data_IF_938400686137
#
_entry.id   IF_938400686137
#
_cell.length_a   1.000
_cell.length_b   1.000
_cell.length_c   1.000
_cell.angle_alpha   90.00
_cell.angle_beta   90.00
_cell.angle_gamma   90.00
#
_symmetry.space_group_name_H-M   'P 1'
#
loop_
_entity.id
_entity.type
_entity.pdbx_description
1 polymer ?
#
# COMPACT_ATOMS: atom_id res chain seq x y z
N UNK A 1 -34.61 21.37 -20.93
CA UNK A 1 -33.41 20.52 -21.19
C UNK A 1 -34.61 18.85 -21.92
N UNK A 2 -33.02 19.15 -22.79
CA UNK A 2 -33.60 17.92 -23.74
C UNK A 2 -32.95 16.68 -23.17
N UNK A 3 -34.01 15.57 -23.85
CA UNK A 3 -33.60 14.15 -24.13
C UNK A 3 -32.51 13.61 -24.92
N UNK A 4 -31.85 13.48 -24.41
CA UNK A 4 -30.61 13.22 -25.93
C UNK A 4 -29.54 13.96 -26.32
N UNK A 5 -30.02 15.54 -25.74
CA UNK A 5 -29.49 17.10 -25.97
C UNK A 5 -27.83 16.75 -25.74
N UNK A 6 -26.55 18.04 -25.80
CA UNK A 6 -25.57 17.91 -25.51
C UNK A 6 -25.43 17.91 -23.63
N UNK A 7 -24.77 17.24 -22.92
CA UNK A 7 -24.23 17.92 -21.78
C UNK A 7 -23.78 19.54 -21.20
N UNK A 8 -24.39 20.13 -20.39
CA UNK A 8 -23.63 21.27 -19.58
C UNK A 8 -21.91 21.05 -19.46
N UNK A 9 -21.71 21.98 -19.97
CA UNK A 9 -19.70 22.08 -19.46
C UNK A 9 -19.04 20.90 -20.46
N UNK A 10 -19.40 20.49 -20.90
CA UNK A 10 -19.12 18.98 -21.74
C UNK A 10 -17.48 18.84 -21.37
N UNK A 11 -17.04 17.70 -20.65
CA UNK A 11 -15.56 17.37 -20.53
C UNK A 11 -14.55 17.50 -21.56
N UNK A 12 -13.37 18.24 -21.21
CA UNK A 12 -12.54 18.38 -22.12
C UNK A 12 -11.19 17.50 -21.83
N UNK A 13 -10.44 17.67 -22.55
CA UNK A 13 -9.15 17.25 -22.37
C UNK A 13 -8.23 18.05 -21.70
N UNK A 14 -8.13 19.51 -21.84
CA UNK A 14 -7.14 20.34 -21.14
C UNK A 14 -7.25 20.57 -19.90
N UNK A 15 -8.34 20.11 -19.04
CA UNK A 15 -8.52 19.76 -18.08
C UNK A 15 -7.43 20.36 -17.10
N UNK A 16 -6.78 20.81 -16.16
CA UNK A 16 -5.33 20.46 -15.52
C UNK A 16 -5.36 19.41 -14.35
N UNK A 17 -5.36 18.12 -15.40
CA UNK A 17 -4.98 17.39 -14.39
C UNK A 17 -3.91 16.53 -13.92
N UNK A 18 -2.42 17.06 -13.88
CA UNK A 18 -1.35 17.11 -12.83
C UNK A 18 -1.19 18.17 -11.74
N UNK A 19 -0.81 18.05 -10.70
CA UNK A 19 -0.80 19.37 -9.82
C UNK A 19 1.33 18.85 -9.55
N UNK A 20 1.51 20.22 -9.36
CA UNK A 20 3.20 20.23 -9.09
C UNK A 20 2.93 20.73 -7.35
N UNK A 21 4.13 19.77 -7.51
CA UNK A 21 4.55 20.13 -5.76
C UNK A 21 6.34 20.34 -5.80
N UNK A 22 6.38 21.07 -4.87
CA UNK A 22 8.19 21.38 -4.23
C UNK A 22 8.76 20.25 -4.32
N UNK A 23 10.07 20.08 -4.56
CA UNK A 23 10.81 19.09 -4.61
C UNK A 23 11.18 18.93 -3.00
N UNK A 24 11.88 19.90 -2.47
CA UNK A 24 11.75 20.30 -1.09
C UNK A 24 10.55 19.44 0.16
N UNK A 25 9.63 20.03 -0.36
CA UNK A 25 8.35 19.92 0.03
C UNK A 25 8.40 17.88 0.04
N UNK A 26 8.21 17.75 -1.32
CA UNK A 26 8.20 16.27 -1.15
C UNK A 26 9.45 15.26 -0.88
N UNK A 27 10.45 15.45 -0.53
CA UNK A 27 11.65 15.24 0.31
C UNK A 27 11.00 15.26 1.95
N UNK A 28 10.73 16.43 2.06
CA UNK A 28 10.31 16.41 3.66
C UNK A 28 9.51 15.39 4.15
N UNK A 29 8.31 15.29 3.38
CA UNK A 29 6.95 14.07 3.06
C UNK A 29 7.43 12.82 3.24
N UNK A 30 8.20 12.41 2.40
CA UNK A 30 9.03 11.01 2.62
C UNK A 30 9.88 11.06 3.98
N UNK A 31 10.84 11.66 4.19
CA UNK A 31 11.47 11.72 5.67
C UNK A 31 10.48 11.27 6.76
N UNK A 32 9.69 12.46 7.27
CA UNK A 32 8.33 12.36 8.16
C UNK A 32 7.19 10.92 7.85
N UNK A 33 7.15 10.50 6.35
CA UNK A 33 7.03 8.97 6.50
C UNK A 33 7.53 7.95 6.73
N UNK A 34 9.16 8.00 6.73
CA UNK A 34 9.91 6.89 7.06
C UNK A 34 10.28 6.95 8.13
N UNK A 35 10.64 8.50 9.10
CA UNK A 35 10.30 8.18 11.16
C UNK A 35 8.64 7.79 11.44
N UNK A 36 7.72 7.97 11.01
CA UNK A 36 6.49 7.53 10.74
C UNK A 36 6.52 5.87 11.06
N UNK A 37 7.39 5.22 10.04
CA UNK A 37 7.49 3.81 10.55
C UNK A 37 8.39 2.89 11.53
N UNK A 38 9.45 3.71 11.86
CA UNK A 38 10.21 3.64 13.13
C UNK A 38 8.68 3.84 14.67
N UNK A 39 7.84 4.48 14.23
CA UNK A 39 6.87 4.72 15.88
C UNK A 39 6.25 2.82 15.52
N UNK A 40 5.96 2.23 17.00
CA UNK A 40 5.01 1.15 16.93
C UNK A 40 3.74 1.73 16.98
N UNK A 41 3.22 2.47 17.42
CA UNK A 41 1.82 2.94 18.06
C UNK A 41 1.19 3.72 16.42
N UNK A 42 2.07 4.31 15.60
CA UNK A 42 1.51 4.16 14.50
C UNK A 42 1.23 3.76 13.26
N UNK A 43 2.28 2.73 13.10
CA UNK A 43 2.31 1.08 12.52
C UNK A 43 0.78 0.68 12.56
N UNK A 44 0.70 0.46 14.31
CA UNK A 44 -0.42 -0.62 14.46
C UNK A 44 -1.85 0.21 14.76
N UNK A 45 -1.68 1.13 14.93
CA UNK A 45 -2.88 2.54 14.66
C UNK A 45 -3.50 2.23 13.32
N UNK A 46 -2.44 2.37 12.06
CA UNK A 46 -2.71 2.33 10.38
C UNK A 46 -3.72 1.00 10.63
N UNK A 47 -3.56 0.14 11.07
CA UNK A 47 -3.96 -1.80 11.29
C UNK A 47 -2.93 -2.54 10.79
N UNK A 48 -1.68 -2.53 10.65
CA UNK A 48 -0.74 -3.34 10.47
C UNK A 48 -0.68 -4.63 12.06
N UNK A 49 -0.69 -5.80 11.75
CA UNK A 49 -0.38 -6.66 12.61
C UNK A 49 1.21 -7.04 13.25
N UNK A 50 1.65 -6.50 13.96
CA UNK A 50 2.89 -5.86 14.69
C UNK A 50 2.88 -6.46 16.01
N UNK A 51 2.00 -7.27 16.75
CA UNK A 51 1.98 -7.62 17.91
C UNK A 51 3.04 -8.93 18.64
N UNK A 52 3.49 -9.41 17.34
CA UNK A 52 4.56 -10.44 17.68
C UNK A 52 5.79 -10.07 16.98
N UNK A 53 5.96 -9.13 16.50
CA UNK A 53 7.28 -8.53 15.82
C UNK A 53 8.67 -8.25 16.97
N UNK A 54 9.45 -8.77 16.73
CA UNK A 54 11.20 -8.46 17.47
C UNK A 54 10.52 -6.65 17.72
N UNK A 55 10.72 -6.34 16.83
CA UNK A 55 11.05 -4.73 16.87
C UNK A 55 11.06 -4.05 15.21
N UNK A 56 10.80 -2.75 15.86
CA UNK A 56 10.55 -1.19 14.33
C UNK A 56 11.33 -0.60 14.92
N UNK A 57 12.02 -0.14 13.67
CA UNK A 57 12.52 -0.82 12.17
C UNK A 57 12.91 -2.29 11.87
N UNK A 58 12.42 -3.22 11.64
CA UNK A 58 12.62 -4.84 11.31
C UNK A 58 13.99 -4.73 10.42
N UNK A 59 15.38 -4.50 11.26
CA UNK A 59 16.37 -4.77 10.49
C UNK A 59 16.96 -6.84 10.02
N UNK A 60 16.98 -6.60 9.05
CA UNK A 60 17.53 -8.52 8.61
C UNK A 60 18.77 -8.46 8.01
N UNK A 61 19.76 -9.66 7.66
CA UNK A 61 20.74 -9.76 7.05
C UNK A 61 20.84 -9.65 5.76
N UNK A 62 21.84 -9.17 4.74
CA UNK A 62 21.42 -8.55 3.82
C UNK A 62 21.56 -10.25 2.87
N UNK A 63 21.72 -11.40 3.82
CA UNK A 63 21.89 -12.80 2.74
C UNK A 63 20.52 -12.86 2.12
N UNK A 64 19.58 -12.58 2.64
CA UNK A 64 17.70 -12.69 2.24
C UNK A 64 18.39 -12.10 1.04
N UNK A 65 18.54 -10.96 0.69
CA UNK A 65 18.86 -10.58 -1.00
C UNK A 65 18.89 -11.82 -2.13
N UNK A 66 19.61 -13.08 -1.65
CA UNK A 66 20.34 -14.15 -2.34
C UNK A 66 19.14 -15.24 -2.27
N UNK A 67 18.07 -15.10 -1.96
CA UNK A 67 16.91 -15.79 -2.03
C UNK A 67 16.36 -16.23 -3.10
N UNK A 68 16.52 -17.79 -4.02
CA UNK A 68 16.22 -17.44 -5.20
C UNK A 68 14.75 -17.99 -5.13
N UNK A 69 14.29 -18.59 -4.43
CA UNK A 69 12.78 -19.27 -4.04
C UNK A 69 11.75 -18.42 -2.95
N UNK A 70 10.58 -18.55 -3.33
CA UNK A 70 9.07 -17.40 -2.48
C UNK A 70 8.87 -18.42 -1.55
N UNK A 71 9.88 -20.12 -1.46
CA UNK A 71 9.08 -20.64 -0.33
C UNK A 71 10.32 -20.20 0.87
N UNK A 72 11.46 -19.98 0.82
CA UNK A 72 12.78 -19.38 1.87
C UNK A 72 12.20 -18.30 2.16
N UNK A 73 11.87 -17.80 1.24
CA UNK A 73 11.08 -15.82 1.73
C UNK A 73 9.88 -16.05 2.82
N UNK A 74 9.23 -17.04 2.13
CA UNK A 74 8.27 -17.51 3.48
C UNK A 74 8.20 -17.75 4.54
N UNK A 75 9.25 -18.37 4.57
CA UNK A 75 9.90 -19.21 5.60
C UNK A 75 10.61 -18.09 6.66
N UNK A 76 11.30 -17.09 6.43
CA UNK A 76 11.94 -15.66 6.69
C UNK A 76 10.92 -15.22 7.74
N UNK A 77 9.62 -15.22 6.85
CA UNK A 77 8.41 -14.16 7.08
C UNK A 77 7.49 -14.84 8.23
N UNK A 78 7.87 -15.96 8.20
CA UNK A 78 7.22 -16.69 9.62
C UNK A 78 7.97 -16.75 10.82
N UNK A 79 9.50 -17.08 10.44
CA UNK A 79 10.39 -16.70 11.49
C UNK A 79 10.62 -15.40 12.34
N UNK A 80 10.15 -14.34 11.49
CA UNK A 80 10.03 -12.89 11.71
C UNK A 80 8.99 -12.42 12.33
N UNK A 81 7.84 -13.55 12.45
CA UNK A 81 6.45 -13.14 12.60
C UNK A 81 5.74 -12.33 12.07
N UNK A 82 6.33 -11.76 11.06
CA UNK A 82 5.22 -10.88 10.42
C UNK A 82 4.55 -11.33 9.31
N UNK A 83 4.11 -12.92 9.35
CA UNK A 83 3.66 -13.53 8.37
C UNK A 83 2.04 -13.15 9.06
N UNK A 84 1.51 -12.91 9.70
CA UNK A 84 -0.01 -12.56 10.55
C UNK A 84 -0.35 -11.21 9.83
N UNK A 85 0.43 -10.44 9.62
CA UNK A 85 0.21 -9.02 8.99
C UNK A 85 -0.45 -9.54 7.18
N UNK A 86 0.34 -10.53 6.43
CA UNK A 86 0.52 -11.53 5.31
C UNK A 86 -0.96 -11.81 4.96
N UNK A 87 -1.42 -12.75 6.43
CA UNK A 87 -2.60 -13.40 6.30
C UNK A 87 -3.63 -12.58 6.54
N UNK A 88 -3.89 -11.30 7.22
CA UNK A 88 -5.03 -10.52 7.16
C UNK A 88 -4.93 -9.82 5.65
N UNK A 89 -4.15 -9.33 5.25
CA UNK A 89 -4.15 -9.00 3.29
C UNK A 89 -4.63 -10.36 2.71
N UNK A 90 -4.73 -11.52 2.85
CA UNK A 90 -5.12 -12.43 1.90
C UNK A 90 -6.42 -12.67 2.28
N UNK A 91 -7.11 -13.03 3.39
CA UNK A 91 -8.06 -12.60 4.24
C UNK A 91 -9.36 -11.10 3.47
N UNK A 92 -8.21 -10.25 3.46
CA UNK A 92 -9.13 -9.00 2.97
C UNK A 92 -9.49 -8.81 1.70
N UNK A 93 -9.17 -9.67 0.87
CA UNK A 93 -8.85 -9.73 -0.94
C UNK A 93 -10.79 -10.29 -1.16
N UNK A 94 -11.38 -8.93 -2.06
CA UNK A 94 -12.78 -9.16 -2.58
C UNK A 94 -13.38 -8.65 -3.25
N UNK A 95 -13.86 -8.73 -3.97
CA UNK A 95 -14.53 -7.90 -5.08
C UNK A 95 -14.55 -6.44 -5.16
N UNK A 96 -14.58 -5.57 -5.81
CA UNK A 96 -14.72 -4.32 -5.63
C UNK A 96 -15.81 -4.08 -5.72
N UNK A 97 -16.53 -3.02 -4.87
CA UNK A 97 -18.30 -2.38 -4.89
C UNK A 97 -18.61 -1.55 -6.17
N UNK A 98 -19.74 -1.27 -6.80
CA UNK A 98 -19.79 -0.59 -7.75
C UNK A 98 -18.95 -0.68 -9.14
N UNK A 99 -19.11 0.08 -10.12
CA UNK A 99 -18.69 0.08 -11.25
C UNK A 99 -17.91 0.08 -11.48
N UNK A 100 -16.74 0.28 -11.35
CA UNK A 100 -15.38 -0.26 -11.36
C UNK A 100 -14.79 -1.21 -11.19
N UNK A 101 -15.63 -2.28 -10.53
CA UNK A 101 -15.14 -3.83 -10.79
C UNK A 101 -15.30 -3.89 -12.86
N UNK A 102 -16.04 -3.35 -13.94
CA UNK A 102 -16.04 -3.37 -15.06
C UNK A 102 -14.67 -2.52 -15.63
N UNK A 103 -14.08 -1.80 -14.94
CA UNK A 103 -12.66 -0.97 -15.58
C UNK A 103 -11.78 -1.15 -14.80
N UNK A 104 -11.68 -3.00 -15.31
CA UNK A 104 -10.03 -3.50 -14.91
C UNK A 104 -9.38 -3.56 -13.24
N UNK A 105 -10.53 -2.93 -12.73
CA UNK A 105 -9.89 -3.14 -10.91
C UNK A 105 -11.27 -3.77 -10.34
N UNK A 106 -11.26 -5.26 -10.41
CA UNK A 106 -12.10 -6.08 -10.52
C UNK A 106 -11.94 -6.37 -8.87
N UNK A 107 -10.38 -6.25 -8.56
CA UNK A 107 -10.32 -6.68 -6.87
C UNK A 107 -9.77 -5.78 -6.08
N UNK A 108 -9.88 -6.25 -4.86
CA UNK A 108 -9.58 -4.82 -3.92
C UNK A 108 -8.73 -5.89 -2.69
N UNK A 109 -7.97 -5.10 -2.34
CA UNK A 109 -7.03 -5.64 -0.95
C UNK A 109 -6.33 -5.08 0.23
N UNK A 110 -6.13 -5.16 1.41
CA UNK A 110 -5.25 -4.13 2.23
C UNK A 110 -3.72 -4.21 1.72
N UNK A 111 -3.04 -3.35 2.27
CA UNK A 111 -1.65 -3.60 2.42
C UNK A 111 -0.92 -4.15 3.21
N UNK A 112 0.05 -4.92 2.99
CA UNK A 112 1.13 -5.60 3.57
C UNK A 112 2.11 -4.86 4.14
N UNK A 113 3.30 -5.76 4.72
CA UNK A 113 4.39 -5.29 4.98
C UNK A 113 4.88 -5.09 4.02
N UNK A 114 5.84 -3.76 3.92
CA UNK A 114 6.73 -3.53 2.72
C UNK A 114 8.36 -3.75 2.98
N UNK A 115 8.71 -4.42 2.01
CA UNK A 115 10.57 -4.97 2.41
C UNK A 115 11.21 -3.68 1.59
N UNK A 116 12.32 -3.01 1.77
CA UNK A 116 13.03 -1.67 1.62
C UNK A 116 14.67 -2.82 0.89
#
# INVERSE_FOLDING_TARGET
>A
MCRGGRMFAPTKTWRRWHRRVNTTQKRYAICSALAASALPALVMSKGHRIEEVPELPLVVEDKVEGYKKTKEAVLLLKKLKAWNDIKKVYASQRMRAGKGKMRNRRRIQRRGPCII
#
